data_IF_023538576892
#
_entry.id   IF_023538576892
#
_cell.length_a   1.000
_cell.length_b   1.000
_cell.length_c   1.000
_cell.angle_alpha   90.00
_cell.angle_beta   90.00
_cell.angle_gamma   90.00
#
_symmetry.space_group_name_H-M   'P 1'
#
loop_
_entity.id
_entity.type
_entity.pdbx_description
1 polymer ?
#
# COMPACT_ATOMS: atom_id res chain seq x y z
N UNK A 1 6.69 29.51 -17.03
CA UNK A 1 7.40 28.55 -16.62
C UNK A 1 6.49 28.15 -15.29
N UNK A 2 5.58 27.23 -15.69
CA UNK A 2 5.19 26.05 -14.58
C UNK A 2 5.52 24.78 -14.67
N UNK A 3 5.74 24.03 -13.83
CA UNK A 3 5.95 22.81 -13.89
C UNK A 3 4.37 22.23 -13.83
N UNK A 4 4.28 21.62 -15.32
CA UNK A 4 2.66 20.68 -15.10
C UNK A 4 3.12 19.41 -15.19
N UNK A 5 2.78 19.10 -13.94
CA UNK A 5 1.48 18.06 -13.79
C UNK A 5 2.62 17.34 -12.22
N UNK A 6 1.56 18.01 -10.94
CA UNK A 6 1.49 17.88 -9.93
C UNK A 6 0.56 16.75 -9.49
N UNK A 7 0.69 15.69 -8.85
CA UNK A 7 -0.22 14.69 -8.23
C UNK A 7 -1.45 15.58 -7.68
N UNK A 8 -2.59 14.98 -8.08
CA UNK A 8 -4.08 15.39 -7.70
C UNK A 8 -4.11 13.97 -6.41
N UNK A 9 -4.36 13.88 -5.35
CA UNK A 9 -4.85 13.41 -4.70
C UNK A 9 -6.51 13.27 -4.51
N UNK A 10 -7.60 12.63 -4.16
CA UNK A 10 -8.43 12.76 -3.22
C UNK A 10 -8.72 11.34 -2.16
N UNK A 11 -9.33 11.85 -1.33
CA UNK A 11 -9.89 10.88 -0.36
C UNK A 11 -11.55 11.19 0.06
N UNK A 12 -11.86 9.56 0.42
CA UNK A 12 -13.08 8.92 0.82
C UNK A 12 -13.45 10.23 2.03
N UNK A 13 -14.30 10.83 2.46
CA UNK A 13 -14.92 11.47 3.67
C UNK A 13 -15.26 10.76 4.99
N UNK A 14 -15.43 8.79 3.84
CA UNK A 14 -15.74 8.26 5.30
C UNK A 14 -14.31 7.37 5.68
N UNK A 15 -14.52 7.29 6.92
CA UNK A 15 -13.05 6.39 7.43
C UNK A 15 -12.99 5.18 7.69
N UNK A 16 -12.32 4.50 7.38
CA UNK A 16 -11.63 3.03 7.86
C UNK A 16 -12.44 2.97 9.47
N UNK A 17 -13.50 1.96 9.39
CA UNK A 17 -13.75 1.30 11.34
C UNK A 17 -12.18 0.60 12.04
N UNK A 18 -12.74 0.68 12.70
CA UNK A 18 -11.73 0.71 13.77
C UNK A 18 -12.01 -0.77 14.26
N UNK A 19 -10.81 -1.58 14.81
CA UNK A 19 -11.07 -2.94 15.15
C UNK A 19 -11.60 -4.04 14.85
N UNK A 20 -12.18 -3.77 13.22
CA UNK A 20 -12.63 -4.70 12.15
C UNK A 20 -12.09 -4.18 11.22
N UNK A 21 -12.23 -5.72 10.10
CA UNK A 21 -11.93 -6.29 8.63
C UNK A 21 -12.78 -5.40 8.33
N UNK A 22 -12.42 -4.00 7.41
CA UNK A 22 -12.66 -3.17 6.48
C UNK A 22 -12.06 -3.73 5.21
N UNK A 23 -12.94 -3.43 3.71
CA UNK A 23 -12.56 -3.68 2.31
C UNK A 23 -12.84 -2.37 1.73
N UNK A 24 -12.63 -2.06 0.65
CA UNK A 24 -12.95 -1.30 -0.86
C UNK A 24 -12.56 -1.92 -1.46
N UNK A 25 -12.98 -1.25 -2.78
CA UNK A 25 -12.22 -1.62 -4.17
C UNK A 25 -12.34 -0.19 -4.74
N UNK A 26 -11.15 0.33 -6.01
CA UNK A 26 -11.48 1.08 -6.65
C UNK A 26 -10.92 0.42 -8.28
N UNK A 27 -11.69 0.83 -9.58
CA UNK A 27 -11.48 0.23 -10.70
C UNK A 27 -10.83 1.31 -11.46
N UNK A 28 -10.07 1.49 -12.03
CA UNK A 28 -9.29 2.08 -12.91
C UNK A 28 -10.23 1.86 -14.38
N UNK A 29 -10.48 3.17 -15.24
CA UNK A 29 -11.18 2.99 -16.36
C UNK A 29 -10.64 4.36 -17.01
N UNK A 30 -10.41 4.12 -18.35
CA UNK A 30 -9.96 5.19 -19.46
C UNK A 30 -11.27 6.03 -20.08
N UNK A 31 -11.52 6.93 -20.52
CA UNK A 31 -12.44 7.92 -21.37
C UNK A 31 -12.49 7.47 -22.56
N UNK A 32 -13.43 6.94 -23.46
CA UNK A 32 -13.47 6.55 -24.28
C UNK A 32 -13.60 7.86 -25.40
N UNK A 33 -12.15 8.44 -25.67
CA UNK A 33 -12.49 9.82 -26.63
C UNK A 33 -13.77 9.74 -27.69
N UNK A 34 -14.71 10.34 -27.42
CA UNK A 34 -15.67 10.78 -28.44
C UNK A 34 -14.99 10.82 -29.66
N UNK A 35 -15.42 9.80 -30.78
CA UNK A 35 -14.85 10.20 -31.84
C UNK A 35 -15.80 11.56 -32.58
N UNK A 36 -15.68 12.02 -33.01
CA UNK A 36 -15.92 13.68 -33.37
C UNK A 36 -15.14 13.98 -34.29
N UNK A 37 -14.51 13.28 -34.61
CA UNK A 37 -13.39 13.65 -35.77
C UNK A 37 -12.39 12.27 -36.75
N UNK A 38 -13.10 12.01 -37.93
CA UNK A 38 -12.83 11.31 -38.86
C UNK A 38 -11.64 10.82 -38.93
N UNK A 39 -10.05 10.52 -37.78
CA UNK A 39 -9.53 9.72 -37.96
C UNK A 39 -9.44 7.96 -37.59
N UNK A 40 -9.38 7.24 -38.21
CA UNK A 40 -9.41 6.08 -38.48
C UNK A 40 -7.98 5.01 -37.86
N UNK A 41 -7.25 5.77 -37.51
CA UNK A 41 -5.28 5.57 -37.46
C UNK A 41 -4.70 5.71 -36.11
N UNK A 42 -5.25 6.60 -35.11
CA UNK A 42 -4.89 6.92 -33.86
C UNK A 42 -5.58 6.04 -32.47
N UNK A 43 -5.78 4.61 -32.82
CA UNK A 43 -6.29 4.19 -31.31
C UNK A 43 -4.39 3.79 -30.59
N UNK A 44 -3.33 3.92 -31.15
CA UNK A 44 -2.41 3.89 -30.66
C UNK A 44 -1.58 4.99 -29.69
N UNK A 45 -1.58 5.09 -28.49
CA UNK A 45 -1.24 6.52 -27.63
C UNK A 45 -2.03 6.86 -26.65
N UNK A 46 -3.31 6.52 -26.18
CA UNK A 46 -3.34 7.30 -24.74
C UNK A 46 -2.67 6.69 -23.85
N UNK A 47 -1.75 7.72 -23.10
CA UNK A 47 -0.56 7.06 -21.72
C UNK A 47 -1.33 6.16 -21.03
N UNK A 48 -0.55 5.54 -20.53
CA UNK A 48 -0.65 4.58 -19.55
C UNK A 48 -1.63 5.25 -18.46
N UNK A 49 -2.68 4.84 -17.58
CA UNK A 49 -2.91 5.18 -16.67
C UNK A 49 -1.72 5.16 -15.40
N UNK A 50 -1.84 6.18 -14.82
CA UNK A 50 -0.16 6.34 -13.81
C UNK A 50 -0.99 6.92 -12.70
N UNK A 51 -1.35 5.97 -11.62
CA UNK A 51 -1.75 6.42 -10.39
C UNK A 51 -1.65 5.38 -9.09
N UNK A 52 -1.82 5.92 -7.86
CA UNK A 52 -1.29 5.11 -6.69
C UNK A 52 -2.86 5.43 -6.06
N UNK A 53 -2.85 3.83 -5.55
CA UNK A 53 -4.22 3.58 -4.70
C UNK A 53 -4.08 3.49 -3.45
N UNK A 54 -4.50 3.20 -2.32
CA UNK A 54 -4.61 3.02 -0.86
C UNK A 54 -5.31 3.86 0.15
N UNK A 55 -4.23 4.15 1.07
CA UNK A 55 -5.36 4.98 2.56
C UNK A 55 -4.17 6.40 2.92
N UNK A 56 -4.49 6.93 3.24
CA UNK A 56 -3.93 8.05 4.11
C UNK A 56 -4.97 8.56 4.81
N UNK A 57 -4.21 9.41 6.19
CA UNK A 57 -4.66 10.31 7.35
C UNK A 57 -4.94 11.61 6.33
N UNK A 58 -6.17 12.30 7.31
CA UNK A 58 -6.12 13.77 6.98
C UNK A 58 -4.84 14.60 6.90
N UNK A 59 -4.25 14.40 7.29
CA UNK A 59 -2.78 15.09 7.20
C UNK A 59 -1.88 14.74 6.43
N UNK A 60 -1.96 14.26 5.05
CA UNK A 60 -1.52 14.24 3.82
C UNK A 60 -2.07 15.26 3.00
N UNK A 61 -0.90 15.88 2.42
CA UNK A 61 -1.26 17.10 1.48
C UNK A 61 -1.64 16.36 0.43
N UNK A 62 -3.14 16.94 -0.40
CA UNK A 62 -3.40 16.70 -1.65
C UNK A 62 -2.68 16.99 -2.81
N UNK A 63 -1.42 17.42 -2.64
CA UNK A 63 -0.30 17.31 -3.59
C UNK A 63 1.05 15.98 -3.97
N UNK A 64 0.58 15.40 -2.80
CA UNK A 64 1.37 14.08 -2.27
C UNK A 64 0.91 12.70 -2.37
N UNK A 65 1.67 11.89 -3.28
CA UNK A 65 1.45 10.69 -3.62
C UNK A 65 1.06 9.78 -2.32
N UNK A 66 0.04 8.70 -2.66
CA UNK A 66 -0.48 8.33 -1.57
C UNK A 66 0.56 6.88 -1.37
N UNK A 67 0.76 7.09 -0.27
CA UNK A 67 2.02 6.23 0.10
C UNK A 67 3.11 7.16 0.53
N UNK A 68 3.74 8.32 0.00
CA UNK A 68 4.73 9.06 0.59
C UNK A 68 4.69 9.86 2.01
N UNK A 69 3.56 9.20 2.46
CA UNK A 69 3.12 10.32 3.84
C UNK A 69 3.38 9.50 4.87
N UNK A 70 3.81 9.77 6.18
CA UNK A 70 3.98 8.65 7.41
C UNK A 70 3.14 7.86 7.51
N UNK A 71 1.60 8.50 7.42
CA UNK A 71 0.40 7.95 7.84
C UNK A 71 -0.20 7.18 6.29
N UNK A 72 0.67 6.99 5.52
CA UNK A 72 -0.33 6.24 4.17
C UNK A 72 0.41 5.17 3.55
N UNK A 73 -0.64 4.63 2.74
CA UNK A 73 -0.07 3.35 2.19
C UNK A 73 -0.23 3.70 0.74
N UNK A 74 0.35 3.46 -0.30
CA UNK A 74 -0.52 3.00 -1.32
C UNK A 74 0.56 2.57 -2.77
N UNK A 75 -0.68 1.32 -3.75
CA UNK A 75 0.29 0.19 -4.40
C UNK A 75 -0.24 1.35 -5.75
N UNK A 76 0.84 1.31 -6.17
CA UNK A 76 1.12 2.48 -7.64
C UNK A 76 0.68 1.41 -8.68
N UNK A 77 0.49 1.67 -10.28
CA UNK A 77 0.35 1.35 -11.17
C UNK A 77 1.68 0.47 -11.82
N UNK A 78 2.54 0.96 -11.54
CA UNK A 78 3.73 -0.21 -11.84
C UNK A 78 3.70 -1.45 -11.07
N UNK A 79 3.18 -1.80 -9.95
CA UNK A 79 2.42 -3.02 -8.89
C UNK A 79 3.41 -2.52 -7.98
N UNK A 80 3.97 -1.74 -7.74
CA UNK A 80 5.36 -1.19 -6.35
C UNK A 80 4.40 -1.05 -4.96
N UNK A 81 4.90 -0.93 -4.37
CA UNK A 81 3.84 -0.58 -2.83
C UNK A 81 4.72 0.58 -2.60
N UNK A 82 4.37 1.61 -1.74
CA UNK A 82 4.59 3.00 -1.44
C UNK A 82 4.17 3.23 0.15
N UNK A 83 4.94 2.60 1.28
CA UNK A 83 4.26 2.72 2.64
C UNK A 83 5.41 3.88 3.64
N UNK A 84 4.92 4.93 4.08
CA UNK A 84 5.42 5.59 4.86
C UNK A 84 6.70 6.35 4.30
N UNK A 85 5.99 6.62 2.89
CA UNK A 85 7.49 7.42 1.72
C UNK A 85 8.97 6.32 2.14
N UNK A 86 8.53 4.72 1.83
CA UNK A 86 9.55 3.57 1.71
C UNK A 86 9.08 2.34 0.88
N UNK A 87 9.41 2.34 -0.37
CA UNK A 87 8.89 1.20 -1.66
C UNK A 87 9.59 0.46 -1.21
N UNK A 88 8.22 -0.51 -1.12
CA UNK A 88 8.08 -2.20 -1.26
C UNK A 88 8.22 -2.72 -2.47
N UNK A 89 8.88 -3.33 -2.95
CA UNK A 89 9.14 -4.18 -4.24
C UNK A 89 7.88 -5.68 -4.28
N UNK A 90 6.93 -5.30 -5.08
CA UNK A 90 6.34 -7.17 -4.95
C UNK A 90 6.86 -7.69 -5.04
N UNK A 91 6.80 -9.12 -5.05
CA UNK A 91 7.44 -10.51 -5.43
C UNK A 91 7.43 -10.64 -6.90
N UNK A 92 6.40 -10.26 -7.36
CA UNK A 92 5.93 -10.59 -8.77
C UNK A 92 5.02 -8.94 -9.18
N UNK A 93 6.21 -8.43 -9.97
CA UNK A 93 5.31 -7.08 -10.22
C UNK A 93 4.13 -7.33 -11.35
N UNK A 94 4.26 -8.68 -12.33
CA UNK A 94 3.36 -8.59 -13.37
C UNK A 94 1.92 -9.26 -12.67
N UNK A 95 1.71 -9.46 -11.26
CA UNK A 95 1.06 -9.99 -10.82
C UNK A 95 0.29 -8.38 -9.91
N UNK A 96 1.13 -7.57 -9.94
CA UNK A 96 0.94 -6.71 -8.89
C UNK A 96 0.38 -4.99 -9.68
N UNK A 97 1.02 -5.64 -10.85
CA UNK A 97 0.48 -4.09 -11.71
C UNK A 97 -0.64 -3.80 -12.34
N UNK A 98 -1.44 -2.71 -12.78
CA UNK A 98 -2.88 -2.38 -13.15
C UNK A 98 -2.96 -1.27 -13.71
N UNK A 99 -4.10 -1.26 -14.22
CA UNK A 99 -4.05 0.16 -15.52
C UNK A 99 -5.27 -0.16 -15.75
N UNK A 100 -5.78 0.54 -17.07
CA UNK A 100 -7.25 0.12 -17.93
C UNK A 100 -7.82 -1.44 -17.34
N UNK A 101 -8.84 -1.44 -17.02
CA UNK A 101 -10.21 -1.84 -16.46
C UNK A 101 -9.47 -3.00 -15.56
N UNK A 102 -8.43 -2.17 -15.01
CA UNK A 102 -8.08 -3.36 -13.29
C UNK A 102 -8.79 -2.49 -12.49
N UNK A 103 -9.10 -3.08 -11.31
CA UNK A 103 -9.28 -3.48 -10.27
C UNK A 103 -8.41 -3.40 -9.07
N UNK A 104 -7.97 -2.85 -8.37
CA UNK A 104 -7.36 -2.73 -6.93
C UNK A 104 -8.91 -2.66 -5.74
N UNK A 105 -8.33 -4.02 -4.91
CA UNK A 105 -8.89 -3.94 -3.54
C UNK A 105 -7.43 -3.46 -1.83
N UNK A 106 -8.44 -2.94 -1.35
CA UNK A 106 -7.62 -3.09 0.05
C UNK A 106 -8.02 -3.37 1.01
N UNK A 107 -7.57 -4.33 2.05
CA UNK A 107 -8.21 -5.13 2.67
C UNK A 107 -7.50 -4.10 3.92
N UNK A 108 -7.84 -3.96 4.74
CA UNK A 108 -7.41 -2.62 6.25
C UNK A 108 -7.88 -3.45 7.54
N UNK A 109 -7.17 -3.52 8.23
CA UNK A 109 -7.72 -3.76 10.01
C UNK A 109 -6.72 -2.76 10.84
N UNK A 110 -7.66 -1.64 11.63
CA UNK A 110 -6.55 -0.78 12.14
C UNK A 110 -6.88 -1.29 13.48
N UNK A 111 -5.73 -1.88 14.38
CA UNK A 111 -5.95 -2.25 15.78
C UNK A 111 -5.67 -1.64 16.88
N UNK A 112 -6.87 -0.86 17.18
CA UNK A 112 -6.26 -0.53 19.18
C UNK A 112 -5.89 -0.71 19.84
N UNK A 113 -6.00 -2.13 19.91
CA UNK A 113 -5.29 -2.76 21.21
C UNK A 113 -3.71 -2.88 20.89
N UNK A 114 -3.11 -2.44 19.54
CA UNK A 114 -1.80 -2.71 19.17
C UNK A 114 -1.17 -1.21 19.42
N UNK A 115 -1.52 -1.03 20.54
CA UNK A 115 -1.30 1.03 20.74
C UNK A 115 0.33 1.38 21.65
N UNK A 116 1.17 1.77 21.46
CA UNK A 116 2.38 2.17 21.49
C UNK A 116 2.66 3.35 21.48
N UNK A 117 3.65 3.95 22.46
CA UNK A 117 4.15 5.12 22.64
C UNK A 117 5.28 5.75 21.94
N UNK A 118 5.33 6.62 21.34
CA UNK A 118 6.73 6.98 20.38
C UNK A 118 7.15 8.86 21.39
N UNK A 119 7.89 9.17 20.58
CA UNK A 119 7.82 10.27 20.62
C UNK A 119 6.90 11.42 19.76
N UNK A 120 6.72 10.81 18.72
CA UNK A 120 4.92 11.66 18.45
C UNK A 120 4.05 11.16 18.82
N UNK A 121 3.49 10.48 20.17
CA UNK A 121 2.23 9.92 20.42
C UNK A 121 2.28 8.96 20.60
N UNK A 122 1.32 8.81 21.08
CA UNK A 122 0.93 7.03 21.11
C UNK A 122 0.29 6.72 19.44
N UNK A 123 0.26 5.88 18.85
CA UNK A 123 0.51 5.06 17.45
C UNK A 123 0.11 3.54 17.69
N UNK A 124 -0.48 3.57 16.90
CA UNK A 124 -1.30 2.18 16.62
C UNK A 124 -1.08 1.40 15.04
N UNK A 125 -1.07 -0.07 15.17
CA UNK A 125 -0.83 -0.48 13.75
C UNK A 125 -1.85 -0.90 12.99
N UNK A 126 -1.78 -0.52 11.83
CA UNK A 126 -2.92 -1.03 10.57
C UNK A 126 -2.42 -1.97 9.94
N UNK A 127 -2.92 -2.91 9.92
CA UNK A 127 -2.66 -3.88 8.63
C UNK A 127 -3.26 -3.72 7.54
N UNK A 128 -2.60 -4.06 6.27
CA UNK A 128 -2.97 -3.56 5.29
C UNK A 128 -2.34 -4.76 4.18
N UNK A 129 -3.74 -5.34 3.48
CA UNK A 129 -3.67 -6.45 2.03
C UNK A 129 -4.12 -5.28 0.52
N UNK A 130 -3.49 -5.16 0.28
CA UNK A 130 -3.92 -5.29 -1.56
C UNK A 130 -3.78 -6.31 -2.48
N UNK A 131 -5.08 -6.46 -3.21
CA UNK A 131 -5.31 -7.42 -4.47
C UNK A 131 -5.31 -6.92 -5.96
N UNK A 132 -5.04 -7.22 -6.68
CA UNK A 132 -5.20 -6.85 -8.10
C UNK A 132 -6.00 -7.55 -8.77
N UNK A 133 -7.10 -7.29 -9.18
CA UNK A 133 -7.88 -8.46 -9.97
C UNK A 133 -8.45 -9.00 -9.24
N UNK A 134 -8.44 -9.80 -7.73
CA UNK A 134 -8.86 -10.36 -6.94
C UNK A 134 -7.39 -11.83 -6.68
N UNK A 135 -6.22 -11.04 -7.04
CA UNK A 135 -5.21 -11.78 -7.06
C UNK A 135 -4.52 -10.74 -5.78
N UNK A 136 -4.11 -11.40 -4.36
CA UNK A 136 -3.55 -10.19 -3.41
C UNK A 136 -2.00 -10.20 -3.46
N UNK A 137 -1.71 -9.12 -3.59
CA UNK A 137 -0.24 -8.68 -3.73
C UNK A 137 0.95 -9.05 -2.69
N UNK A 138 1.45 -10.15 -2.64
CA UNK A 138 2.55 -10.44 -1.84
C UNK A 138 3.99 -9.73 -1.98
N UNK A 139 4.33 -9.84 -0.92
CA UNK A 139 5.87 -8.95 -0.76
C UNK A 139 7.03 -9.53 -0.02
N UNK A 140 8.36 -9.56 -0.41
CA UNK A 140 9.01 -10.32 -0.18
C UNK A 140 9.67 -9.63 1.74
N UNK A 141 9.63 -10.01 2.56
CA UNK A 141 9.87 -9.74 3.71
C UNK A 141 10.44 -8.59 3.71
N UNK A 142 10.06 -7.47 4.31
CA UNK A 142 11.60 -6.32 3.95
C UNK A 142 12.11 -6.53 5.45
N UNK A 143 13.39 -6.61 5.31
CA UNK A 143 14.23 -7.04 6.31
C UNK A 143 14.01 -5.48 7.46
N UNK A 144 14.23 -6.04 8.82
CA UNK A 144 13.98 -4.95 9.43
C UNK A 144 14.73 -3.57 9.39
N UNK A 145 14.89 -2.70 9.41
CA UNK A 145 15.82 -1.67 9.20
C UNK A 145 17.29 -2.07 10.31
N UNK A 146 18.36 -1.89 9.42
CA UNK A 146 19.75 -2.05 10.13
C UNK A 146 19.46 -1.29 11.39
N UNK A 147 19.19 -1.96 12.91
CA UNK A 147 19.50 -1.23 14.53
C UNK A 147 20.78 -0.89 14.26
N UNK A 148 20.73 0.79 14.24
CA UNK A 148 22.17 1.27 14.81
C UNK A 148 22.36 1.20 15.80
N UNK A 149 23.49 -0.25 16.20
CA UNK A 149 23.89 -0.31 17.36
C UNK A 149 24.46 0.70 18.00
N UNK A 150 24.25 1.68 18.83
CA UNK A 150 24.84 2.49 19.82
C UNK A 150 25.42 1.99 20.47
N UNK A 151 26.67 1.52 20.06
CA UNK A 151 28.27 1.18 21.04
C UNK A 151 29.47 1.34 20.00
N UNK A 152 29.19 3.35 19.93
CA UNK A 152 30.54 3.71 19.84
C UNK A 152 31.59 4.01 21.25
N UNK A 153 31.60 3.04 21.92
CA UNK A 153 32.65 3.25 23.28
C UNK A 153 33.81 3.80 22.55
N UNK A 154 34.13 4.84 22.91
CA UNK A 154 35.84 5.17 22.79
C UNK A 154 36.65 4.68 23.34
N UNK A 155 37.93 4.13 23.15
CA UNK A 155 39.05 3.90 23.14
C UNK A 155 40.03 3.91 22.60
N UNK A 156 41.21 4.81 22.97
CA UNK A 156 42.55 5.04 22.06
C UNK A 156 43.44 3.67 22.36
N UNK A 157 44.12 4.03 21.20
CA UNK A 157 45.43 3.24 20.94
C UNK A 157 46.12 2.06 22.11
N UNK A 158 46.87 0.76 22.05
CA UNK A 158 47.96 0.50 21.32
C UNK A 158 48.30 -0.95 20.97
N UNK A 159 48.87 -1.20 20.19
CA UNK A 159 50.24 -2.06 19.80
C UNK A 159 50.04 -3.90 20.09
N UNK A 160 50.35 -4.41 19.07
CA UNK A 160 50.88 -5.69 18.62
C UNK A 160 50.57 -6.99 19.22
N UNK A 161 50.46 -7.50 17.92
CA UNK A 161 50.84 -9.56 17.46
C UNK A 161 49.70 -9.95 18.32
N UNK A 162 48.62 -10.98 17.67
CA UNK A 162 48.53 -12.26 17.71
C UNK A 162 48.34 -12.84 16.31
N UNK A 163 48.69 -14.34 16.06
CA UNK A 163 48.05 -15.14 14.64
C UNK A 163 47.24 -15.38 14.65
N UNK A 164 46.41 -15.99 13.45
CA UNK A 164 45.73 -16.72 12.71
C UNK A 164 43.94 -17.35 13.82
N UNK A 165 43.07 -17.01 12.48
CA UNK A 165 42.77 -18.07 11.72
C UNK A 165 41.20 -17.52 11.15
N UNK A 166 41.89 -17.42 10.19
CA UNK A 166 40.55 -17.33 9.22
C UNK A 166 39.48 -18.60 8.95
N UNK A 167 38.52 -17.77 10.20
CA UNK A 167 37.11 -18.84 9.34
C UNK A 167 36.23 -17.81 8.88
N UNK A 168 36.29 -18.46 7.69
CA UNK A 168 35.22 -18.27 6.62
C UNK A 168 34.31 -19.02 6.99
N UNK A 169 33.42 -18.10 7.89
CA UNK A 169 31.98 -17.85 8.06
C UNK A 169 31.29 -17.61 6.72
N UNK A 170 30.49 -18.69 5.91
CA UNK A 170 29.91 -18.21 4.83
C UNK A 170 28.79 -17.64 5.65
N UNK A 171 28.62 -16.31 4.81
CA UNK A 171 27.23 -15.32 4.98
C UNK A 171 26.30 -16.15 4.36
N UNK A 172 25.07 -17.16 5.45
CA UNK A 172 24.41 -17.54 4.19
C UNK A 172 23.26 -16.81 4.31
N UNK A 173 23.12 -16.22 3.12
CA UNK A 173 21.26 -15.01 3.13
C UNK A 173 20.67 -15.52 2.76
N UNK A 174 20.09 -17.08 3.70
CA UNK A 174 18.57 -16.95 3.78
C UNK A 174 17.91 -16.40 4.63
N UNK A 175 17.32 -15.35 4.72
CA UNK A 175 16.00 -14.90 5.05
C UNK A 175 14.99 -14.83 4.49
N UNK A 176 15.22 -16.41 4.02
CA UNK A 176 14.06 -16.82 3.27
C UNK A 176 12.83 -17.38 4.23
N UNK A 177 12.23 -16.18 4.56
CA UNK A 177 11.03 -16.24 5.10
C UNK A 177 9.54 -16.39 4.35
N UNK A 178 8.49 -17.06 4.46
CA UNK A 178 7.56 -16.95 3.06
C UNK A 178 7.29 -15.44 2.95
N UNK A 179 6.54 -14.99 1.72
CA UNK A 179 6.35 -14.01 1.86
C UNK A 179 5.08 -13.28 2.20
N UNK A 180 5.12 -12.04 3.39
CA UNK A 180 4.14 -11.52 3.37
C UNK A 180 3.23 -11.26 2.55
N UNK A 181 1.58 -11.30 2.96
CA UNK A 181 0.70 -10.42 2.09
C UNK A 181 0.23 -9.40 2.84
N UNK A 182 0.47 -9.36 4.08
CA UNK A 182 0.16 -7.45 4.78
C UNK A 182 1.41 -7.39 5.14
N UNK A 183 0.71 -6.05 5.16
CA UNK A 183 2.12 -4.68 5.36
C UNK A 183 1.31 -3.68 6.67
N UNK A 184 2.23 -3.86 7.80
CA UNK A 184 2.39 -3.00 8.57
C UNK A 184 2.30 -1.42 8.32
N UNK A 185 1.42 -0.49 8.45
CA UNK A 185 1.44 0.96 8.75
C UNK A 185 1.00 1.36 9.92
N UNK A 186 1.70 2.41 10.57
CA UNK A 186 1.88 3.20 12.23
C UNK A 186 0.81 4.55 12.09
N UNK A 187 0.28 4.34 12.55
CA UNK A 187 -0.98 5.31 12.75
C UNK A 187 -1.16 6.10 14.04
N UNK A 188 -0.91 7.42 14.02
CA UNK A 188 -1.43 8.16 14.95
C UNK A 188 -2.76 7.91 15.88
N UNK A 189 -3.11 7.40 17.12
CA UNK A 189 -3.95 6.50 17.22
C UNK A 189 -5.16 7.86 17.48
N UNK A 190 -5.11 8.99 17.52
CA UNK A 190 -6.55 10.03 16.91
C UNK A 190 -6.48 10.00 15.99
N UNK A 191 -5.63 9.66 14.64
CA UNK A 191 -6.24 10.00 13.50
C UNK A 191 -6.96 8.31 13.06
N UNK A 192 -7.36 8.88 11.73
CA UNK A 192 -8.49 8.27 10.82
C UNK A 192 -7.84 7.58 9.77
N UNK A 193 -7.91 6.28 9.40
CA UNK A 193 -7.92 6.18 7.94
C UNK A 193 -8.71 5.90 6.85
N UNK A 194 -8.24 6.71 5.75
CA UNK A 194 -8.86 7.30 4.24
C UNK A 194 -8.51 6.80 2.69
N UNK A 195 -9.73 5.87 2.09
CA UNK A 195 -9.37 5.20 0.96
C UNK A 195 -9.43 6.69 0.70
N UNK A 196 -7.62 6.14 -0.32
CA UNK A 196 -7.00 7.67 -1.02
C UNK A 196 -6.65 7.07 -2.22
N UNK A 197 -6.65 7.79 -3.32
CA UNK A 197 -6.58 8.06 -4.37
C UNK A 197 -5.31 9.35 -5.07
N UNK A 198 -4.37 8.92 -5.37
CA UNK A 198 -3.84 10.14 -6.20
C UNK A 198 -3.35 9.69 -7.88
N UNK A 199 -3.82 10.66 -8.63
CA UNK A 199 -3.89 10.73 -9.79
C UNK A 199 -2.66 11.48 -10.31
N UNK A 200 -2.12 11.02 -11.76
CA UNK A 200 -0.26 11.31 -12.68
C UNK A 200 -0.41 11.61 -13.75
N UNK A 201 -2.07 10.99 -14.54
CA UNK A 201 -2.40 10.88 -15.90
C UNK A 201 -4.12 12.01 -15.73
N UNK A 202 -3.96 12.86 -16.64
CA UNK A 202 -5.17 13.66 -16.55
C UNK A 202 -6.27 13.16 -17.79
N UNK A 203 -6.20 11.75 -17.83
CA UNK A 203 -6.56 11.05 -18.77
C UNK A 203 -7.67 9.67 -17.85
N UNK A 204 -7.27 9.63 -16.91
CA UNK A 204 -7.89 8.31 -15.97
C UNK A 204 -9.34 8.18 -15.11
N UNK A 205 -10.12 7.54 -15.19
CA UNK A 205 -10.98 7.84 -14.28
C UNK A 205 -10.99 6.61 -13.30
N UNK A 206 -11.58 7.14 -11.99
CA UNK A 206 -11.43 6.23 -10.95
C UNK A 206 -13.08 5.92 -10.46
N UNK A 207 -13.40 4.53 -10.42
CA UNK A 207 -14.72 4.46 -9.61
C UNK A 207 -14.29 3.76 -8.34
N UNK A 208 -14.96 4.42 -7.45
CA UNK A 208 -14.70 3.65 -6.07
C UNK A 208 -15.42 2.87 -5.31
N UNK A 209 -15.86 1.77 -5.23
CA UNK A 209 -16.57 0.38 -4.60
C UNK A 209 -16.61 0.73 -3.54
N UNK A 210 -17.63 1.26 -2.37
CA UNK A 210 -17.45 1.41 -1.10
C UNK A 210 -18.72 0.76 0.00
N UNK A 211 -20.07 0.23 -1.08
CA UNK A 211 -20.68 -0.77 -0.39
C UNK A 211 -20.26 -2.28 -0.99
N UNK A 212 -20.61 -2.80 -0.11
CA UNK A 212 -20.37 -4.56 -0.43
C UNK A 212 -21.42 -4.88 -2.20
N UNK A 213 -22.35 -4.18 -1.96
CA UNK A 213 -23.26 -4.21 -3.19
C UNK A 213 -22.26 -4.16 -4.78
N UNK A 214 -21.44 -3.38 -4.43
CA UNK A 214 -20.57 -2.39 -5.83
C UNK A 214 -19.76 -3.67 -5.77
N UNK A 215 -18.96 -3.92 -5.27
CA UNK A 215 -17.63 -4.90 -4.12
C UNK A 215 -17.89 -6.48 -5.36
N UNK A 216 -16.66 -6.23 -6.37
CA UNK A 216 -16.19 -7.57 -6.97
C UNK A 216 -15.39 -8.86 -6.45
N UNK A 217 -14.82 -8.54 -5.61
CA UNK A 217 -14.94 -9.78 -4.88
C UNK A 217 -15.60 -10.91 -4.48
N UNK A 218 -15.27 -11.82 -4.93
CA UNK A 218 -15.77 -13.06 -4.67
C UNK A 218 -15.78 -14.57 -3.58
N UNK A 219 -14.46 -14.04 -2.52
CA UNK A 219 -14.40 -14.83 -1.82
C UNK A 219 -13.10 -14.32 -0.97
N UNK A 220 -13.05 -14.54 0.11
CA UNK A 220 -12.18 -14.29 1.43
C UNK A 220 -10.42 -14.27 1.12
N UNK A 221 -10.31 -15.43 0.44
CA UNK A 221 -8.80 -15.79 -0.24
C UNK A 221 -8.75 -14.88 -1.48
N UNK A 222 -9.70 -14.18 -2.19
CA UNK A 222 -9.25 -13.28 -3.20
C UNK A 222 -8.96 -11.71 -3.08
N UNK A 223 -8.99 -11.96 -1.34
CA UNK A 223 -8.76 -10.32 -0.87
C UNK A 223 -7.68 -10.46 0.05
N UNK A 224 -7.28 -12.17 0.60
CA UNK A 224 -6.12 -12.19 1.23
C UNK A 224 -6.51 -11.87 3.24
N UNK A 225 -8.28 -12.06 2.87
CA UNK A 225 -8.91 -12.43 4.52
C UNK A 225 -8.39 -13.18 5.23
N UNK A 226 -8.43 -12.82 6.49
CA UNK A 226 -8.28 -14.30 7.63
C UNK A 226 -10.04 -14.80 7.83
N UNK A 227 -9.49 -16.15 8.02
CA UNK A 227 -10.84 -17.11 8.03
C UNK A 227 -11.79 -16.66 9.90
N UNK A 228 -12.78 -16.75 9.63
CA UNK A 228 -13.52 -16.77 11.22
C UNK A 228 -13.54 -14.87 10.94
N UNK A 229 -13.84 -14.27 10.42
CA UNK A 229 -13.59 -12.79 10.57
C UNK A 229 -14.80 -12.15 10.28
N UNK A 230 -15.76 -11.07 10.57
CA UNK A 230 -17.11 -10.24 9.44
C UNK A 230 -15.80 -9.35 8.66
N UNK A 231 -16.33 -9.31 7.05
CA UNK A 231 -15.15 -8.23 6.30
C UNK A 231 -16.09 -7.17 6.16
N UNK A 232 -16.28 -5.76 6.46
CA UNK A 232 -17.12 -4.96 6.17
C UNK A 232 -16.27 -3.67 4.89
N UNK A 233 -17.57 -3.46 4.22
CA UNK A 233 -17.33 -2.49 3.38
C UNK A 233 -16.96 -1.19 4.11
N UNK A 234 -16.58 0.11 3.00
CA UNK A 234 -16.15 1.04 3.95
C UNK A 234 -17.94 1.71 4.09
N UNK A 235 -19.01 1.35 3.99
CA UNK A 235 -20.02 2.21 4.33
C UNK A 235 -20.66 1.69 5.14
N UNK A 236 -20.32 0.35 5.44
CA UNK A 236 -20.52 -0.81 6.43
C UNK A 236 -21.07 -1.18 6.56
N UNK A 237 -21.47 -1.99 5.22
CA UNK A 237 -22.42 -3.09 4.82
C UNK A 237 -21.45 -3.99 4.84
N UNK A 238 -22.43 -5.47 5.40
CA UNK A 238 -21.21 -6.98 5.49
C UNK A 238 -20.94 -7.46 4.34
N UNK A 239 -19.93 -7.55 3.78
CA UNK A 239 -19.42 -8.16 2.94
C UNK A 239 -19.14 -9.63 3.03
N UNK A 240 -18.25 -10.22 3.99
CA UNK A 240 -18.14 -11.42 4.17
C UNK A 240 -18.51 -12.18 5.74
N UNK A 241 -19.33 -12.76 6.29
CA UNK A 241 -19.85 -12.72 7.27
C UNK A 241 -19.02 -14.17 8.19
N UNK A 242 -19.11 -14.78 9.28
CA UNK A 242 -17.78 -15.50 10.09
C UNK A 242 -17.69 -16.69 9.77
N UNK A 243 -18.27 -17.07 8.24
CA UNK A 243 -17.76 -18.71 7.86
C UNK A 243 -16.51 -19.11 7.69
#
# INVERSE_FOLDING_TARGET
KVGNVLYSSTRSMIPVLRNCFVYFEMSVSSVPVLEGSNNMLLHHHLPPATLSIGLSTLEMPNQTLVGAWKGSVGLCTTGQILAAGQWCSPVDPRLSSYGNNGTVGCLVYLDDASAFQTWDGVMVTSSVTFNVNGQVVAQPLCAPPPVLDTKSTFSHHDDATRRSRDVHHPMDPQAGGPPTTTLPLYVPREEELFPTVTLHSPATQVMCRFCAEDIQATSRSTIGAPIGVVIYAVDGSVLFDED
#
